data_IF_158608465490
#
_entry.id   IF_158608465490
#
_cell.length_a   1.000
_cell.length_b   1.000
_cell.length_c   1.000
_cell.angle_alpha   90.00
_cell.angle_beta   90.00
_cell.angle_gamma   90.00
#
_symmetry.space_group_name_H-M   'P 1'
#
loop_
_entity.id
_entity.type
_entity.pdbx_description
1 polymer ?
#
# COMPACT_ATOMS: atom_id res chain seq x y z
N UNK A 1 -24.00 -2.12 51.82
CA UNK A 1 -23.00 -1.36 51.49
C UNK A 1 -23.06 -1.52 50.03
N UNK A 2 -24.54 -1.74 49.24
CA UNK A 2 -25.12 -0.58 48.49
C UNK A 2 -24.50 0.54 48.29
N UNK A 3 -24.35 0.83 46.51
CA UNK A 3 -24.16 2.32 46.34
C UNK A 3 -23.56 1.95 45.02
N UNK A 4 -23.87 2.40 43.72
CA UNK A 4 -25.06 3.48 43.56
C UNK A 4 -24.78 2.77 41.86
N UNK A 5 -26.22 3.10 41.50
CA UNK A 5 -26.29 3.00 39.68
C UNK A 5 -26.78 4.47 39.59
N UNK A 6 -26.08 5.17 38.32
CA UNK A 6 -26.51 6.18 37.55
C UNK A 6 -26.72 5.47 36.01
N UNK A 7 -28.32 5.55 35.51
CA UNK A 7 -28.71 6.31 34.73
C UNK A 7 -27.97 6.96 33.74
N UNK A 8 -28.47 6.35 32.14
CA UNK A 8 -29.62 6.50 31.84
C UNK A 8 -29.98 7.82 31.05
N UNK A 9 -28.86 8.73 29.94
CA UNK A 9 -29.61 9.58 29.44
C UNK A 9 -30.21 9.00 27.67
N UNK A 10 -31.33 8.97 27.75
CA UNK A 10 -31.86 8.39 26.36
C UNK A 10 -32.27 10.00 25.87
N UNK A 11 -31.22 10.32 24.71
CA UNK A 11 -31.46 11.46 23.73
C UNK A 11 -32.39 11.14 23.16
N UNK A 12 -33.52 11.56 22.92
CA UNK A 12 -34.78 11.51 22.13
C UNK A 12 -34.66 12.92 21.51
N UNK A 13 -34.29 12.47 20.21
CA UNK A 13 -33.52 14.25 19.50
C UNK A 13 -34.11 13.88 17.69
N UNK A 14 -35.43 14.89 18.22
CA UNK A 14 -36.38 15.37 17.08
C UNK A 14 -36.36 14.96 15.40
N UNK A 15 -37.35 14.17 14.60
CA UNK A 15 -37.63 14.18 13.73
C UNK A 15 -37.79 15.67 12.56
N UNK A 16 -36.88 16.28 11.78
CA UNK A 16 -37.84 17.13 11.16
C UNK A 16 -37.23 17.28 9.93
N UNK A 17 -38.55 16.95 9.23
CA UNK A 17 -38.93 16.84 8.20
C UNK A 17 -37.96 18.02 6.89
N UNK A 18 -37.04 17.53 5.95
CA UNK A 18 -37.26 18.68 5.10
C UNK A 18 -37.75 18.09 3.99
N UNK A 19 -39.01 18.00 3.11
CA UNK A 19 -39.24 17.96 1.57
C UNK A 19 -38.77 18.88 0.91
N UNK A 20 -37.32 17.93 -0.01
CA UNK A 20 -37.01 19.10 -0.69
C UNK A 20 -37.22 18.38 -2.24
N UNK A 21 -38.20 18.72 -2.98
CA UNK A 21 -38.81 19.12 -4.09
C UNK A 21 -37.49 18.54 -4.99
N UNK A 22 -38.05 17.35 -6.11
CA UNK A 22 -37.46 16.21 -6.80
C UNK A 22 -37.31 16.99 -8.36
N UNK A 23 -36.45 17.98 -8.64
CA UNK A 23 -36.29 18.48 -9.71
C UNK A 23 -36.30 17.16 -10.95
N UNK A 24 -36.55 16.66 -11.94
CA UNK A 24 -36.35 16.14 -12.85
C UNK A 24 -35.06 16.36 -13.70
N UNK A 25 -34.24 16.04 -13.46
CA UNK A 25 -33.12 16.41 -14.75
C UNK A 25 -33.03 14.85 -15.42
N UNK A 26 -33.79 15.50 -16.54
CA UNK A 26 -33.60 14.56 -17.73
C UNK A 26 -32.31 14.56 -18.37
N UNK A 27 -31.15 13.76 -18.10
CA UNK A 27 -30.03 13.62 -18.95
C UNK A 27 -30.61 12.83 -19.92
N UNK A 28 -30.82 13.54 -21.58
CA UNK A 28 -30.66 12.94 -22.66
C UNK A 28 -29.33 12.96 -23.01
N UNK A 29 -28.84 11.67 -22.78
CA UNK A 29 -27.54 11.09 -23.42
C UNK A 29 -27.31 11.92 -25.25
N UNK A 30 -26.52 12.62 -25.20
CA UNK A 30 -26.56 13.00 -26.98
C UNK A 30 -25.01 12.38 -27.16
N UNK A 31 -24.94 11.17 -26.98
CA UNK A 31 -23.98 10.02 -27.29
C UNK A 31 -24.69 8.59 -27.55
N UNK A 32 -25.16 8.82 -29.36
CA UNK A 32 -24.85 7.70 -30.07
C UNK A 32 -24.03 6.77 -29.73
N UNK A 33 -24.24 5.38 -29.29
CA UNK A 33 -23.56 4.62 -28.97
C UNK A 33 -22.95 4.04 -30.08
N UNK A 34 -21.38 4.14 -30.00
CA UNK A 34 -20.46 3.72 -30.81
C UNK A 34 -21.29 1.81 -31.91
N UNK A 35 -21.06 2.29 -33.21
CA UNK A 35 -21.84 1.03 -33.85
C UNK A 35 -20.85 -0.46 -32.87
N UNK A 36 -21.76 -1.32 -32.28
CA UNK A 36 -21.10 -2.49 -32.21
C UNK A 36 -19.73 -3.24 -33.50
N UNK A 37 -18.37 -3.22 -33.25
CA UNK A 37 -17.87 -4.00 -34.20
C UNK A 37 -18.70 -4.96 -34.44
N UNK A 38 -18.70 -5.24 -36.18
CA UNK A 38 -18.93 -6.45 -36.70
C UNK A 38 -18.34 -7.25 -36.07
N UNK A 39 -18.69 -8.48 -35.49
CA UNK A 39 -17.80 -9.91 -35.25
C UNK A 39 -17.71 -10.61 -36.29
N UNK A 40 -16.00 -10.51 -36.87
CA UNK A 40 -15.51 -11.44 -37.85
C UNK A 40 -15.80 -12.66 -37.53
N UNK A 41 -16.65 -13.79 -38.54
CA UNK A 41 -16.65 -15.14 -38.24
C UNK A 41 -14.83 -15.28 -37.87
N UNK A 42 -14.50 -16.04 -36.55
CA UNK A 42 -13.29 -16.49 -36.39
C UNK A 42 -13.70 -18.12 -37.15
N UNK A 43 -12.42 -17.94 -38.43
CA UNK A 43 -12.63 -19.66 -39.23
C UNK A 43 -12.45 -21.02 -38.17
N UNK A 44 -13.17 -21.40 -37.73
CA UNK A 44 -13.18 -22.75 -37.51
C UNK A 44 -12.54 -23.47 -38.11
N UNK A 45 -11.23 -23.86 -37.40
CA UNK A 45 -10.09 -24.75 -37.51
C UNK A 45 -10.55 -25.70 -37.15
N UNK A 46 -11.01 -26.61 -37.66
CA UNK A 46 -11.40 -28.23 -37.55
C UNK A 46 -9.54 -29.13 -36.68
N UNK A 47 -9.50 -28.89 -36.30
CA UNK A 47 -7.69 -29.33 -35.77
C UNK A 47 -8.50 -30.80 -35.38
N UNK A 48 -7.75 -32.08 -36.37
CA UNK A 48 -8.66 -33.53 -35.56
C UNK A 48 -7.73 -33.89 -34.71
N UNK A 49 -7.91 -33.32 -33.17
CA UNK A 49 -7.22 -34.37 -32.25
C UNK A 49 -7.24 -35.46 -32.49
N UNK A 50 -5.80 -36.04 -31.73
CA UNK A 50 -6.07 -37.29 -31.45
C UNK A 50 -6.93 -37.98 -30.79
N UNK A 51 -7.07 -39.48 -30.74
CA UNK A 51 -8.52 -40.07 -30.05
C UNK A 51 -7.79 -40.03 -28.64
N UNK A 52 -7.97 -39.31 -27.61
CA UNK A 52 -8.22 -39.26 -25.94
C UNK A 52 -8.84 -40.00 -25.46
N UNK A 53 -7.72 -41.77 -25.12
CA UNK A 53 -7.72 -42.92 -24.66
C UNK A 53 -7.68 -43.07 -23.09
N UNK A 54 -7.64 -41.69 -22.28
CA UNK A 54 -7.82 -41.07 -21.12
C UNK A 54 -9.42 -41.05 -20.53
N UNK A 55 -10.45 -41.13 -21.56
CA UNK A 55 -11.73 -41.30 -20.66
C UNK A 55 -12.07 -42.40 -20.79
N UNK A 56 -11.71 -43.25 -19.48
CA UNK A 56 -12.53 -44.05 -18.56
C UNK A 56 -13.31 -43.53 -17.74
N UNK A 57 -14.84 -43.07 -18.03
CA UNK A 57 -15.51 -42.85 -16.99
C UNK A 57 -15.69 -43.73 -15.82
N UNK A 58 -14.67 -43.11 -15.15
CA UNK A 58 -14.94 -44.20 -13.73
C UNK A 58 -16.51 -43.57 -12.84
N UNK A 59 -16.95 -44.59 -12.24
CA UNK A 59 -17.92 -43.89 -11.32
C UNK A 59 -17.78 -43.38 -10.40
N UNK A 60 -18.34 -41.96 -9.65
CA UNK A 60 -17.83 -41.78 -9.08
C UNK A 60 -17.91 -42.33 -7.48
N UNK A 61 -16.89 -42.64 -6.87
CA UNK A 61 -16.77 -43.06 -5.83
C UNK A 61 -17.22 -42.10 -4.83
N UNK A 62 -18.39 -42.43 -4.07
CA UNK A 62 -18.73 -41.49 -2.85
C UNK A 62 -17.54 -41.77 -1.79
N UNK A 63 -17.01 -40.36 -1.73
CA UNK A 63 -16.08 -40.38 -0.89
C UNK A 63 -16.06 -39.06 -0.07
N UNK A 64 -16.39 -39.44 1.45
CA UNK A 64 -16.54 -37.71 2.00
C UNK A 64 -15.06 -37.84 2.46
N UNK A 65 -14.33 -36.52 1.78
CA UNK A 65 -13.04 -35.46 2.40
C UNK A 65 -13.68 -35.28 3.86
N UNK A 66 -12.80 -36.08 4.55
CA UNK A 66 -12.84 -35.36 6.35
C UNK A 66 -11.27 -34.29 6.05
N UNK A 67 -11.61 -32.99 6.04
CA UNK A 67 -10.98 -32.25 6.36
C UNK A 67 -10.61 -32.00 7.89
N UNK A 68 -9.85 -32.61 8.43
CA UNK A 68 -9.08 -32.18 9.68
C UNK A 68 -8.94 -30.94 9.80
N UNK A 69 -10.19 -30.18 10.96
CA UNK A 69 -9.47 -28.77 11.27
C UNK A 69 -7.75 -28.77 11.68
N UNK A 70 -7.72 -27.66 11.00
CA UNK A 70 -5.89 -27.31 11.52
C UNK A 70 -6.01 -26.61 13.11
N UNK A 71 -5.18 -27.01 13.69
CA UNK A 71 -5.26 -26.26 15.03
C UNK A 71 -3.91 -26.10 15.54
N UNK A 72 -3.23 -24.91 16.14
CA UNK A 72 -2.10 -24.83 16.87
C UNK A 72 -1.85 -25.28 17.90
N UNK A 73 -2.74 -26.00 18.97
CA UNK A 73 -2.38 -26.96 19.92
C UNK A 73 -3.62 -27.89 20.54
N UNK A 74 -2.92 -28.48 21.57
CA UNK A 74 -1.97 -28.63 21.95
C UNK A 74 -0.96 -29.65 21.58
N UNK A 75 0.55 -29.41 21.36
CA UNK A 75 1.55 -29.79 20.91
C UNK A 75 2.44 -29.88 22.24
N UNK A 76 3.65 -30.13 22.01
CA UNK A 76 4.95 -30.69 22.82
C UNK A 76 6.33 -29.65 22.25
N UNK A 77 6.12 -28.55 21.23
CA UNK A 77 6.92 -28.07 20.73
C UNK A 77 6.60 -26.10 21.20
N UNK A 78 7.76 -25.73 21.50
CA UNK A 78 7.52 -24.05 21.81
C UNK A 78 8.07 -23.37 20.92
N UNK A 79 7.39 -22.10 20.25
CA UNK A 79 8.19 -21.58 19.79
C UNK A 79 8.28 -19.98 20.55
N UNK A 80 9.76 -19.08 20.87
CA UNK A 80 10.08 -18.30 21.20
C UNK A 80 10.99 -16.79 20.78
N UNK A 81 10.83 -15.97 20.83
CA UNK A 81 11.69 -15.36 20.36
C UNK A 81 11.46 -13.81 21.09
N UNK A 82 12.44 -12.59 20.21
CA UNK A 82 12.46 -11.27 20.81
C UNK A 82 11.73 -10.41 19.39
N UNK A 83 11.05 -9.17 20.05
CA UNK A 83 10.84 -8.09 18.61
C UNK A 83 11.05 -7.00 19.40
N UNK A 84 11.93 -6.35 18.24
CA UNK A 84 12.87 -5.52 18.43
C UNK A 84 12.22 -4.30 17.56
N UNK A 85 11.77 -3.02 17.67
CA UNK A 85 11.45 -1.87 16.58
C UNK A 85 12.97 -0.91 16.69
N UNK A 86 12.72 0.10 15.97
CA UNK A 86 13.75 1.17 15.65
C UNK A 86 14.31 1.97 16.85
N UNK A 87 13.87 1.54 18.23
CA UNK A 87 13.95 2.63 19.20
C UNK A 87 14.52 1.20 20.41
N UNK A 88 14.34 -0.08 19.84
CA UNK A 88 14.86 -0.98 20.73
C UNK A 88 13.76 -1.87 21.05
N UNK A 89 14.01 -3.26 22.04
CA UNK A 89 13.11 -3.87 22.27
C UNK A 89 11.41 -3.78 22.51
N UNK A 90 10.83 -4.59 22.19
CA UNK A 90 9.03 -3.53 21.94
C UNK A 90 8.14 -4.48 22.89
N UNK A 91 7.75 -3.72 23.85
CA UNK A 91 6.93 -4.01 24.74
C UNK A 91 5.35 -3.91 24.02
N UNK A 92 4.71 -4.96 24.29
CA UNK A 92 3.41 -5.02 23.83
C UNK A 92 3.09 -5.06 22.48
N UNK A 93 4.19 -5.70 21.62
CA UNK A 93 3.91 -6.22 20.35
C UNK A 93 3.17 -7.35 20.27
N UNK A 94 2.15 -7.30 18.84
CA UNK A 94 1.13 -8.93 18.70
C UNK A 94 2.24 -9.78 17.98
N UNK A 95 2.71 -10.87 18.60
CA UNK A 95 2.99 -12.05 17.19
C UNK A 95 1.92 -12.94 17.25
N UNK A 96 1.50 -13.29 15.76
CA UNK A 96 0.77 -14.01 15.39
C UNK A 96 1.65 -15.00 14.50
N UNK A 97 1.38 -16.35 15.21
CA UNK A 97 1.25 -17.79 14.67
C UNK A 97 0.74 -18.21 14.23
N UNK A 98 1.30 -18.50 12.72
CA UNK A 98 0.16 -19.41 11.47
C UNK A 98 0.63 -20.37 11.17
N UNK A 99 -0.03 -21.33 11.43
CA UNK A 99 0.28 -23.07 11.24
C UNK A 99 -0.34 -23.60 10.02
N UNK A 100 0.55 -23.77 9.39
CA UNK A 100 0.29 -23.99 7.40
C UNK A 100 0.07 -25.75 7.79
N UNK A 101 -1.00 -25.66 7.06
CA UNK A 101 -1.06 -27.50 6.52
C UNK A 101 -2.00 -27.67 5.37
N UNK A 102 -1.07 -27.88 4.57
CA UNK A 102 -1.59 -27.58 2.70
C UNK A 102 -1.91 -26.27 2.42
N UNK A 103 -3.80 -26.26 2.58
CA UNK A 103 -4.28 -24.56 1.94
C UNK A 103 -4.74 -24.49 3.30
N UNK A 104 -4.51 -24.94 4.46
CA UNK A 104 -5.72 -24.30 5.77
C UNK A 104 -4.30 -24.20 6.33
N UNK A 105 -4.71 -23.11 7.13
CA UNK A 105 -4.18 -22.57 8.28
C UNK A 105 -4.95 -22.07 9.68
N UNK A 106 -4.21 -22.43 10.64
CA UNK A 106 -4.63 -22.33 12.43
C UNK A 106 -3.66 -20.89 13.01
N UNK A 107 -4.36 -20.26 13.96
CA UNK A 107 -4.00 -18.65 14.01
C UNK A 107 -3.96 -19.00 15.46
N UNK A 108 -2.31 -18.66 16.36
CA UNK A 108 -2.40 -17.64 17.88
C UNK A 108 -1.79 -16.64 17.79
N UNK A 109 -2.21 -15.49 18.13
CA UNK A 109 -1.71 -14.35 18.77
C UNK A 109 -1.10 -14.45 20.27
N UNK A 110 0.17 -14.23 20.27
CA UNK A 110 0.77 -13.84 21.33
C UNK A 110 1.35 -12.29 21.87
N UNK A 111 1.53 -11.82 23.18
CA UNK A 111 1.69 -10.63 23.20
C UNK A 111 3.29 -10.15 23.82
N UNK A 112 4.23 -9.46 23.31
CA UNK A 112 5.65 -9.36 24.10
C UNK A 112 5.51 -9.03 25.53
N UNK A 113 6.66 -9.08 26.02
CA UNK A 113 6.75 -8.67 27.43
C UNK A 113 7.90 -7.70 27.70
N UNK A 114 7.84 -6.89 28.51
CA UNK A 114 8.71 -5.57 28.94
C UNK A 114 10.13 -5.61 28.02
N UNK A 115 10.87 -7.00 27.67
CA UNK A 115 11.70 -6.40 27.23
C UNK A 115 11.54 -7.16 25.84
N UNK A 116 10.59 -7.25 24.91
CA UNK A 116 10.27 -7.74 23.54
C UNK A 116 10.07 -9.16 23.43
N UNK A 117 10.18 -9.83 24.65
CA UNK A 117 10.54 -11.32 24.80
C UNK A 117 9.10 -11.61 24.60
N UNK A 118 9.12 -13.13 23.84
CA UNK A 118 7.81 -13.53 23.85
C UNK A 118 7.34 -15.12 23.23
N UNK A 119 6.98 -15.95 24.07
CA UNK A 119 6.45 -17.25 23.83
C UNK A 119 5.58 -17.70 24.00
N UNK A 120 5.00 -19.26 22.94
CA UNK A 120 3.84 -19.89 22.43
C UNK A 120 4.17 -21.26 22.66
N UNK A 121 3.84 -21.46 24.10
CA UNK A 121 4.44 -23.08 24.28
C UNK A 121 3.24 -23.89 24.27
N UNK A 122 3.35 -25.33 24.18
CA UNK A 122 2.50 -26.24 23.73
C UNK A 122 1.97 -26.34 22.75
N UNK A 123 2.76 -26.26 21.55
CA UNK A 123 2.34 -25.82 19.96
C UNK A 123 2.50 -27.43 19.43
N UNK A 124 2.10 -27.28 18.29
CA UNK A 124 2.30 -28.48 17.06
C UNK A 124 3.39 -28.24 16.51
N UNK A 125 4.31 -29.23 16.00
CA UNK A 125 5.55 -29.15 14.69
C UNK A 125 5.01 -28.57 13.79
N UNK A 126 5.52 -28.31 12.61
CA UNK A 126 4.93 -28.35 11.25
C UNK A 126 5.70 -26.70 10.86
N UNK A 127 5.45 -26.56 9.37
CA UNK A 127 5.39 -25.00 9.17
C UNK A 127 4.65 -24.11 9.57
N UNK A 128 5.64 -23.25 10.18
CA UNK A 128 4.75 -22.10 10.47
C UNK A 128 5.18 -20.70 10.02
N UNK A 129 3.88 -19.54 10.06
CA UNK A 129 4.25 -17.93 9.27
C UNK A 129 4.25 -17.27 10.13
N UNK A 130 5.43 -16.77 10.94
CA UNK A 130 5.32 -15.61 12.36
C UNK A 130 5.70 -14.13 11.64
N UNK A 131 4.52 -13.17 12.34
CA UNK A 131 4.83 -11.67 12.09
C UNK A 131 4.25 -11.20 13.40
N UNK A 132 4.73 -10.09 13.45
CA UNK A 132 4.72 -9.27 14.60
C UNK A 132 4.59 -7.47 14.22
N UNK A 133 3.26 -7.06 14.86
CA UNK A 133 3.02 -5.81 14.46
C UNK A 133 2.60 -4.72 16.01
N UNK A 134 2.43 -3.57 16.35
CA UNK A 134 2.14 -3.04 17.47
C UNK A 134 1.32 -1.49 16.31
N UNK A 135 0.11 -1.49 16.84
CA UNK A 135 -0.89 -1.06 16.09
C UNK A 135 -0.22 0.37 16.79
N UNK A 136 -0.44 1.40 16.01
CA UNK A 136 -1.28 2.00 15.34
C UNK A 136 -0.18 1.69 13.79
N UNK A 137 1.46 1.77 13.83
CA UNK A 137 2.80 2.24 13.83
C UNK A 137 3.53 1.02 13.48
N UNK A 138 3.57 -0.09 14.24
CA UNK A 138 4.72 -0.68 13.71
C UNK A 138 4.47 -1.78 13.42
N UNK A 139 5.43 -2.87 11.89
CA UNK A 139 4.71 -3.93 11.72
C UNK A 139 6.05 -4.48 10.58
N UNK A 140 6.06 -5.72 11.16
CA UNK A 140 7.06 -6.70 9.95
C UNK A 140 6.33 -6.34 8.29
N UNK A 141 7.19 -6.29 7.57
CA UNK A 141 6.41 -6.22 6.08
C UNK A 141 6.87 -7.74 5.56
N UNK A 142 7.86 -8.52 6.16
CA UNK A 142 7.83 -9.65 5.35
C UNK A 142 8.06 -10.66 6.48
N UNK A 143 7.02 -11.00 6.21
CA UNK A 143 6.64 -12.64 7.49
C UNK A 143 7.54 -13.99 7.87
N UNK A 144 8.58 -14.26 8.56
CA UNK A 144 9.29 -15.60 8.51
C UNK A 144 8.33 -16.19 8.17
N UNK A 145 9.09 -17.52 7.44
CA UNK A 145 8.31 -18.89 7.41
C UNK A 145 9.44 -19.64 8.22
N UNK A 146 9.13 -20.51 8.85
CA UNK A 146 10.17 -21.47 9.91
C UNK A 146 9.61 -22.74 9.81
N UNK A 147 10.33 -24.12 10.04
CA UNK A 147 9.87 -25.32 10.19
C UNK A 147 10.28 -25.79 11.14
N UNK A 148 8.84 -26.02 12.49
CA UNK A 148 9.72 -26.64 13.91
C UNK A 148 9.25 -28.16 13.83
N UNK A 149 10.16 -28.81 14.20
CA UNK A 149 9.81 -30.14 14.63
C UNK A 149 9.37 -30.28 16.06
N UNK A 150 8.45 -31.82 16.51
CA UNK A 150 7.72 -31.73 17.35
C UNK A 150 8.78 -32.29 18.43
N UNK A 151 8.18 -31.53 19.59
CA UNK A 151 8.62 -32.03 20.80
C UNK A 151 9.94 -30.76 20.83
N UNK A 152 10.63 -30.01 19.73
CA UNK A 152 10.90 -29.24 20.40
C UNK A 152 11.15 -27.63 20.30
N UNK A 153 11.51 -26.80 20.70
CA UNK A 153 11.98 -25.31 21.36
C UNK A 153 12.73 -24.83 19.53
N UNK A 154 11.89 -23.79 19.41
CA UNK A 154 12.99 -22.75 18.21
C UNK A 154 12.72 -21.50 18.33
N UNK A 155 13.69 -20.55 18.19
CA UNK A 155 13.67 -19.08 18.52
C UNK A 155 13.48 -18.14 17.12
N UNK A 156 12.55 -17.16 17.38
CA UNK A 156 13.32 -16.41 16.32
C UNK A 156 13.23 -14.92 16.64
N UNK A 157 14.14 -13.76 15.98
CA UNK A 157 14.08 -12.35 16.13
C UNK A 157 13.19 -12.12 14.80
N UNK A 158 12.09 -10.69 15.63
CA UNK A 158 11.40 -9.99 14.62
C UNK A 158 12.00 -8.89 14.48
N UNK A 159 12.14 -7.91 13.34
CA UNK A 159 12.20 -6.59 13.41
C UNK A 159 11.09 -5.83 12.70
N UNK A 160 10.62 -4.51 13.65
CA UNK A 160 9.89 -4.04 13.15
C UNK A 160 9.92 -2.58 12.84
N UNK A 161 9.10 -2.22 11.53
CA UNK A 161 9.09 -0.95 10.70
C UNK A 161 8.36 0.30 11.10
N UNK A 162 8.55 1.31 11.06
CA UNK A 162 8.06 2.47 11.27
C UNK A 162 6.94 3.12 10.49
N UNK A 163 5.71 3.01 10.47
CA UNK A 163 4.85 3.50 9.62
C UNK A 163 4.47 4.39 10.38
N UNK A 164 4.74 5.79 10.67
CA UNK A 164 4.09 6.77 10.52
C UNK A 164 4.53 8.09 9.35
N UNK A 165 5.51 7.99 8.61
CA UNK A 165 5.47 8.71 7.49
C UNK A 165 4.40 8.99 6.32
N UNK A 166 4.27 10.48 5.96
CA UNK A 166 3.76 10.14 4.67
C UNK A 166 4.46 9.14 3.42
N UNK A 167 3.10 8.38 2.98
CA UNK A 167 3.75 7.68 1.74
C UNK A 167 3.90 8.44 0.68
N UNK A 168 4.80 8.62 -0.43
CA UNK A 168 4.32 9.53 -2.16
C UNK A 168 4.53 8.47 -2.69
N UNK A 169 3.59 8.06 -3.75
CA UNK A 169 3.48 7.62 -4.61
C UNK A 169 3.32 8.55 -6.18
N UNK A 170 4.29 8.18 -6.75
CA UNK A 170 3.90 8.95 -8.12
C UNK A 170 3.88 8.32 -9.64
N UNK A 171 2.89 8.93 -10.25
CA UNK A 171 2.73 7.90 -11.97
C UNK A 171 2.90 9.28 -12.74
N UNK A 172 3.64 9.17 -13.83
CA UNK A 172 2.92 9.66 -15.03
C UNK A 172 2.31 8.92 -16.21
N UNK A 173 1.83 10.02 -16.70
CA UNK A 173 1.04 9.63 -18.29
C UNK A 173 1.10 10.78 -19.45
N UNK A 174 1.89 10.29 -20.57
CA UNK A 174 2.56 8.99 -21.13
C UNK A 174 3.49 8.38 -20.13
N UNK A 175 3.86 6.90 -20.13
CA UNK A 175 5.17 6.32 -19.87
C UNK A 175 5.65 5.57 -20.63
N UNK A 176 6.77 5.81 -21.16
CA UNK A 176 7.53 7.24 -21.49
C UNK A 176 6.83 8.62 -21.48
N UNK A 177 7.44 9.46 -21.41
CA UNK A 177 6.44 11.21 -21.76
C UNK A 177 7.80 11.19 -23.11
N UNK A 178 6.99 12.19 -24.41
CA UNK A 178 7.26 12.59 -25.58
C UNK A 178 7.59 13.86 -25.58
N UNK A 179 8.68 14.05 -26.20
CA UNK A 179 9.62 15.04 -26.15
C UNK A 179 8.67 16.26 -27.22
N UNK A 180 8.18 17.41 -26.81
CA UNK A 180 7.33 18.01 -26.89
C UNK A 180 5.63 18.43 -26.61
N UNK A 181 5.69 16.78 -26.13
CA UNK A 181 3.98 16.71 -25.71
C UNK A 181 3.68 16.94 -24.41
N UNK A 182 2.43 17.49 -24.21
CA UNK A 182 2.02 17.37 -22.61
C UNK A 182 2.05 16.17 -21.97
N UNK A 183 2.60 15.95 -20.80
CA UNK A 183 2.32 14.71 -19.70
C UNK A 183 1.95 15.42 -18.62
N UNK A 184 0.88 14.24 -17.64
CA UNK A 184 0.54 14.80 -16.47
C UNK A 184 1.41 13.94 -15.82
N UNK A 185 1.87 14.60 -13.90
CA UNK A 185 2.28 14.10 -13.20
C UNK A 185 1.27 13.95 -12.37
N UNK A 186 1.13 12.39 -11.58
CA UNK A 186 -0.02 12.44 -10.60
C UNK A 186 1.01 12.43 -9.44
N UNK A 187 0.69 12.90 -8.52
CA UNK A 187 1.62 12.87 -7.15
C UNK A 187 -0.15 11.99 -5.95
N UNK A 188 0.18 11.06 -5.37
CA UNK A 188 -0.35 10.69 -4.63
C UNK A 188 0.12 10.92 -3.04
N UNK A 189 -0.30 11.29 -1.82
CA UNK A 189 0.41 11.62 -0.60
C UNK A 189 -0.86 10.89 0.35
N UNK A 190 -0.37 9.93 0.98
CA UNK A 190 -1.42 8.44 1.72
C UNK A 190 -0.14 8.77 3.07
N UNK A 191 -1.40 8.40 4.41
CA UNK A 191 -0.64 8.58 5.41
C UNK A 191 -0.68 6.67 5.57
N UNK A 192 0.32 5.60 5.99
CA UNK A 192 0.41 4.80 6.06
C UNK A 192 0.31 4.52 8.06
N UNK A 193 -1.24 3.49 7.74
CA UNK A 193 -1.64 3.26 9.50
C UNK A 193 -1.51 1.61 9.36
N UNK A 194 -1.09 0.72 10.59
CA UNK A 194 -1.34 -0.20 10.88
C UNK A 194 -2.53 -1.02 11.64
N UNK A 195 -2.83 -1.56 11.30
CA UNK A 195 -4.76 -2.20 12.05
C UNK A 195 -4.25 -3.18 12.66
N UNK A 196 -5.45 -3.01 13.61
CA UNK A 196 -5.47 -4.52 14.72
C UNK A 196 -4.36 -5.82 14.27
N UNK A 197 -4.75 -6.41 12.80
CA UNK A 197 -4.34 -7.23 12.13
C UNK A 197 -2.79 -7.14 11.90
N UNK A 198 -2.42 -6.34 11.96
CA UNK A 198 -1.16 -5.78 11.51
C UNK A 198 -1.01 -5.45 9.75
N UNK A 199 -1.61 -5.00 9.29
CA UNK A 199 -1.80 -4.90 8.01
C UNK A 199 -1.57 -3.37 7.75
N UNK A 200 -0.32 -2.97 7.12
CA UNK A 200 -0.32 -1.41 6.64
C UNK A 200 -1.12 -1.11 5.80
N UNK A 201 -1.84 0.15 5.64
CA UNK A 201 -2.72 0.67 5.27
C UNK A 201 -2.54 2.16 4.51
N UNK A 202 -2.85 2.25 3.17
CA UNK A 202 -2.79 3.59 2.76
C UNK A 202 -4.02 4.56 2.90
N UNK A 203 -3.99 5.85 4.02
CA UNK A 203 -5.26 6.47 3.89
C UNK A 203 -4.75 7.73 3.07
N UNK A 204 -5.48 8.10 1.91
CA UNK A 204 -5.25 9.56 1.30
C UNK A 204 -4.83 10.45 2.27
N UNK A 205 -4.37 11.47 2.13
CA UNK A 205 -4.04 12.69 3.09
C UNK A 205 -4.75 13.84 2.09
N UNK A 206 -5.53 14.46 2.05
CA UNK A 206 -6.22 15.70 1.70
C UNK A 206 -5.24 17.16 2.17
N UNK A 207 -5.33 18.16 1.59
CA UNK A 207 -4.94 19.49 2.12
C UNK A 207 -3.22 19.32 2.43
N UNK A 208 -2.64 18.57 1.84
CA UNK A 208 -0.97 18.36 2.12
C UNK A 208 -0.82 19.30 0.83
N UNK A 209 0.15 20.36 1.31
CA UNK A 209 1.01 20.79 0.35
C UNK A 209 2.06 19.98 -0.55
N UNK A 210 1.66 20.46 -1.92
CA UNK A 210 2.93 19.65 -2.57
C UNK A 210 3.45 20.46 -3.38
N UNK A 211 4.75 20.74 -3.94
CA UNK A 211 5.80 21.63 -4.52
C UNK A 211 6.54 20.46 -5.66
N UNK A 212 7.02 21.08 -6.63
CA UNK A 212 7.70 20.06 -7.96
C UNK A 212 8.24 20.87 -8.21
N UNK A 213 9.49 21.07 -7.91
CA UNK A 213 10.87 21.29 -8.62
C UNK A 213 10.90 20.17 -10.13
N UNK A 214 11.24 21.19 -11.25
CA UNK A 214 11.41 21.15 -12.50
C UNK A 214 13.06 20.49 -12.58
N UNK A 215 13.48 20.31 -13.52
CA UNK A 215 14.39 19.93 -13.93
C UNK A 215 15.02 20.71 -15.05
N UNK A 216 16.23 21.20 -15.92
CA UNK A 216 16.35 21.85 -17.31
C UNK A 216 15.71 20.95 -18.59
N UNK A 217 15.15 19.45 -18.45
CA UNK A 217 14.55 19.26 -19.22
C UNK A 217 12.88 18.98 -19.47
N UNK A 218 12.50 19.68 -18.08
CA UNK A 218 11.44 20.12 -17.81
C UNK A 218 10.42 21.51 -18.13
N UNK A 219 9.29 21.68 -18.42
CA UNK A 219 8.72 22.93 -18.39
C UNK A 219 7.36 22.49 -17.64
N UNK A 220 6.87 23.06 -16.44
CA UNK A 220 5.42 23.36 -15.88
C UNK A 220 4.31 24.12 -16.65
N UNK A 221 3.81 23.37 -16.85
CA UNK A 221 1.96 24.10 -17.44
C UNK A 221 1.29 24.20 -16.53
N UNK A 222 1.10 23.73 -15.27
CA UNK A 222 0.32 24.06 -14.44
C UNK A 222 1.11 24.97 -13.19
N UNK A 223 0.63 25.33 -12.24
CA UNK A 223 1.41 25.97 -10.94
C UNK A 223 2.31 25.05 -10.11
N UNK A 224 3.84 25.10 -9.90
CA UNK A 224 4.72 24.60 -9.34
C UNK A 224 4.37 23.78 -7.58
N UNK A 225 3.36 24.43 -7.38
CA UNK A 225 2.82 24.04 -5.74
C UNK A 225 1.04 24.23 -6.01
N UNK A 226 0.60 23.09 -5.29
CA UNK A 226 -0.28 22.32 -5.25
C UNK A 226 -0.81 21.72 -3.92
N UNK A 227 -2.41 21.75 -3.55
CA UNK A 227 -2.77 20.89 -2.09
C UNK A 227 -3.34 19.78 -2.69
N UNK A 228 -2.77 18.62 -2.17
CA UNK A 228 -3.58 17.64 -2.68
C UNK A 228 -5.16 16.98 -1.94
N UNK A 229 -5.98 17.18 -3.08
CA UNK A 229 -7.44 16.99 -2.87
C UNK A 229 -7.92 15.60 -1.98
N UNK A 230 -9.35 15.06 -1.71
CA UNK A 230 -10.19 14.07 -0.79
C UNK A 230 -9.60 12.95 -1.54
N UNK A 231 -8.97 13.20 -2.22
CA UNK A 231 -8.46 11.44 -3.14
C UNK A 231 -6.63 11.35 -2.22
N UNK A 232 -6.32 12.48 -1.96
CA UNK A 232 -4.84 12.71 -1.56
C UNK A 232 -3.91 12.85 -2.73
N UNK A 233 -4.74 13.05 -4.00
CA UNK A 233 -3.59 13.33 -4.79
C UNK A 233 -4.01 14.59 -5.53
N UNK A 234 -2.41 14.75 -6.38
CA UNK A 234 -3.03 16.30 -7.18
C UNK A 234 -1.70 16.00 -8.29
N UNK A 235 -2.13 16.55 -9.44
CA UNK A 235 -1.39 16.03 -10.50
C UNK A 235 -1.27 17.46 -11.28
N UNK A 236 0.33 17.59 -11.49
CA UNK A 236 0.74 18.62 -12.20
C UNK A 236 0.95 18.32 -14.31
N UNK A 237 0.39 19.40 -14.89
CA UNK A 237 0.88 19.32 -16.19
C UNK A 237 2.51 19.71 -16.52
N UNK A 238 2.70 19.23 -17.21
CA UNK A 238 4.33 19.15 -17.91
C UNK A 238 4.33 18.89 -19.49
N UNK A 239 5.27 19.51 -19.80
CA UNK A 239 6.36 19.35 -21.19
C UNK A 239 7.80 19.10 -20.96
N UNK A 240 8.09 17.90 -21.73
CA UNK A 240 9.53 17.50 -21.63
C UNK A 240 10.43 18.41 -23.16
N UNK A 241 11.20 18.51 -22.69
CA UNK A 241 11.78 19.72 -23.70
C UNK A 241 12.64 19.08 -24.18
N UNK A 242 13.66 17.71 -23.63
CA UNK A 242 15.21 17.03 -23.75
C UNK A 242 14.65 15.67 -23.83
N UNK A 243 15.17 14.68 -24.92
CA UNK A 243 15.33 13.07 -24.77
C UNK A 243 16.40 13.17 -23.77
N UNK A 244 15.92 12.16 -23.24
CA UNK A 244 16.71 11.11 -22.24
C UNK A 244 15.87 11.13 -20.74
N UNK A 245 16.34 10.60 -19.91
CA UNK A 245 16.26 10.49 -18.35
C UNK A 245 16.18 12.04 -17.87
N UNK A 246 15.21 12.78 -17.45
CA UNK A 246 15.61 14.28 -16.65
C UNK A 246 14.55 13.85 -15.26
N UNK A 247 15.42 14.64 -14.28
CA UNK A 247 15.09 14.79 -12.75
C UNK A 247 14.00 15.54 -12.84
N UNK A 248 13.04 14.63 -11.99
CA UNK A 248 11.76 15.52 -11.49
C UNK A 248 11.72 15.23 -10.14
N UNK A 249 11.64 16.16 -8.61
CA UNK A 249 11.71 16.09 -7.81
C UNK A 249 10.27 16.52 -7.13
N UNK A 250 10.02 16.17 -5.80
CA UNK A 250 8.35 16.46 -5.14
C UNK A 250 8.75 16.23 -3.95
N UNK A 251 8.86 17.55 -3.67
CA UNK A 251 8.58 17.84 -2.10
C UNK A 251 8.01 18.18 -1.24
N UNK A 252 7.43 17.71 0.26
CA UNK A 252 6.10 18.16 0.98
C UNK A 252 7.05 18.20 2.39
N UNK A 253 6.10 19.77 2.54
CA UNK A 253 6.64 20.58 4.02
C UNK A 253 6.57 19.01 4.99
N UNK A 254 7.26 18.50 6.04
CA UNK A 254 7.08 17.88 6.77
C UNK A 254 6.63 18.13 8.08
N UNK A 255 4.70 17.95 8.04
CA UNK A 255 4.11 18.66 8.84
C UNK A 255 4.17 18.67 10.59
N UNK A 256 5.77 17.38 10.88
CA UNK A 256 5.75 17.06 12.51
C UNK A 256 6.75 17.77 12.64
N UNK A 257 6.19 18.57 13.07
CA UNK A 257 7.26 19.72 14.40
C UNK A 257 7.73 18.62 14.98
N UNK A 258 9.27 19.13 15.59
CA UNK A 258 10.27 18.48 16.06
C UNK A 258 9.42 18.07 17.53
N UNK A 259 9.31 16.73 18.27
CA UNK A 259 9.25 16.51 19.82
C UNK A 259 9.75 17.65 20.36
N UNK A 260 8.87 18.18 21.15
CA UNK A 260 9.49 19.65 22.01
C UNK A 260 10.00 18.72 22.82
N UNK A 261 11.51 19.48 22.90
CA UNK A 261 12.38 18.23 24.12
C UNK A 261 11.13 18.45 25.83
N UNK A 262 11.57 17.31 26.08
CA UNK A 262 11.25 16.93 27.14
C UNK A 262 11.80 17.35 28.36
N UNK A 263 10.98 18.21 29.24
CA UNK A 263 12.13 18.83 30.42
C UNK A 263 12.43 18.20 31.50
N UNK A 264 14.09 17.98 31.09
CA UNK A 264 15.17 16.56 31.78
C UNK A 264 14.86 17.56 33.27
N UNK A 265 13.94 16.75 34.17
CA UNK A 265 13.84 17.19 35.37
C UNK A 265 14.80 16.60 36.04
N UNK A 266 16.55 17.37 36.06
CA UNK A 266 17.32 16.82 36.75
C UNK A 266 17.73 17.12 38.36
N UNK A 267 16.87 16.94 39.16
CA UNK A 267 16.66 16.61 40.44
C UNK A 267 18.24 16.39 41.32
N UNK A 268 18.89 17.77 41.22
CA UNK A 268 20.38 17.78 42.11
C UNK A 268 20.58 18.92 42.73
N UNK A 269 21.18 18.99 43.92
CA UNK A 269 21.29 19.90 44.89
C UNK A 269 21.51 21.37 44.97
N UNK A 270 21.17 22.37 45.42
CA UNK A 270 21.74 24.16 45.46
C UNK A 270 23.36 24.37 45.76
N UNK A 271 23.79 25.80 45.58
CA UNK A 271 23.90 25.88 44.23
C UNK A 271 25.66 26.34 44.21
N UNK A 272 26.06 25.88 42.81
CA UNK A 272 27.31 27.25 42.18
C UNK A 272 26.96 28.55 41.70
N UNK A 273 27.30 29.37 41.35
CA UNK A 273 27.14 30.70 40.61
C UNK A 273 28.00 30.72 39.19
N UNK A 274 27.37 29.72 38.01
CA UNK A 274 28.16 29.98 37.00
C UNK A 274 27.09 30.51 35.63
N UNK A 275 27.25 31.11 35.25
CA UNK A 275 27.12 31.81 33.74
C UNK A 275 25.87 31.81 33.27
N UNK A 276 25.17 32.88 32.66
CA UNK A 276 23.85 32.45 31.60
C UNK A 276 24.30 31.61 30.73
N UNK A 277 23.54 30.40 30.13
CA UNK A 277 23.61 29.79 29.18
C UNK A 277 22.19 30.06 28.33
N UNK A 278 22.82 30.54 27.16
CA UNK A 278 22.16 30.71 26.13
C UNK A 278 20.81 29.21 25.61
N UNK A 279 19.66 29.61 25.43
CA UNK A 279 19.20 28.02 24.81
C UNK A 279 18.69 28.55 23.83
N UNK A 280 19.44 27.98 22.42
CA UNK A 280 19.42 28.21 21.43
C UNK A 280 17.88 27.00 21.06
N UNK A 281 16.95 27.68 20.04
CA UNK A 281 15.91 27.07 19.70
C UNK A 281 16.33 25.67 18.99
N UNK A 282 15.69 25.05 18.95
CA UNK A 282 16.23 23.56 18.29
C UNK A 282 15.71 23.85 16.98
N UNK A 283 16.11 23.59 16.10
CA UNK A 283 15.66 24.07 14.30
C UNK A 283 14.63 23.29 13.98
N UNK A 284 13.90 23.72 12.71
CA UNK A 284 12.96 22.73 12.16
C UNK A 284 13.62 21.28 10.84
N UNK A 285 12.72 20.20 11.53
CA UNK A 285 13.22 19.06 10.71
C UNK A 285 13.09 19.74 9.30
N UNK A 286 14.15 18.97 8.51
CA UNK A 286 14.17 19.32 7.03
C UNK A 286 12.90 18.81 6.44
N UNK A 287 12.82 19.31 5.45
CA UNK A 287 11.60 19.00 4.42
C UNK A 287 12.03 17.53 3.90
N UNK A 288 11.10 16.39 3.57
CA UNK A 288 11.12 15.12 3.18
C UNK A 288 11.30 15.26 1.70
N UNK A 289 12.74 14.77 1.31
CA UNK A 289 12.51 15.06 -0.23
C UNK A 289 12.72 13.70 -0.93
N UNK A 290 11.17 13.93 -2.17
CA UNK A 290 11.50 12.25 -2.53
C UNK A 290 11.95 12.38 -4.13
N UNK A 291 13.17 11.68 -4.33
CA UNK A 291 13.48 11.62 -5.67
C UNK A 291 13.03 10.61 -6.57
N UNK A 292 12.53 11.02 -7.32
CA UNK A 292 11.25 10.19 -8.42
C UNK A 292 12.75 9.58 -9.28
N UNK A 293 12.63 8.45 -9.83
CA UNK A 293 13.14 7.39 -10.96
C UNK A 293 13.34 8.41 -12.14
N UNK A 294 13.92 9.13 -12.28
CA UNK A 294 13.92 10.03 -13.50
C UNK A 294 13.59 8.86 -15.09
N UNK A 295 12.16 9.73 -15.20
CA UNK A 295 11.57 9.21 -16.60
C UNK A 295 12.22 9.89 -17.48
N UNK A 296 12.47 8.84 -18.49
CA UNK A 296 13.05 9.11 -19.64
C UNK A 296 12.30 9.57 -21.18
N UNK A 297 12.60 10.54 -21.44
CA UNK A 297 11.82 11.37 -22.89
C UNK A 297 12.16 10.95 -24.15
N UNK A 298 11.23 9.83 -24.51
CA UNK A 298 11.59 9.12 -26.29
C UNK A 298 11.03 10.59 -27.19
N UNK A 299 11.82 10.41 -27.98
CA UNK A 299 11.62 11.46 -29.45
C UNK A 299 10.01 10.20 -29.90
N UNK A 300 8.78 11.13 -30.36
CA UNK A 300 8.37 10.48 -31.58
C UNK A 300 8.57 9.91 -32.31
N UNK A 301 8.71 8.60 -33.16
CA UNK A 301 9.17 8.20 -34.00
C UNK A 301 7.87 9.37 -34.92
N UNK A 302 9.37 9.36 -36.51
CA UNK A 302 8.30 10.11 -37.41
C UNK A 302 7.48 9.13 -38.18
N UNK A 303 6.36 9.64 -38.40
CA UNK A 303 5.22 9.23 -39.07
C UNK A 303 5.48 8.51 -40.08
N UNK A 304 5.71 7.28 -40.03
CA UNK A 304 6.13 6.43 -41.40
C UNK A 304 5.08 6.46 -42.13
N UNK A 305 5.82 7.27 -43.21
CA UNK A 305 4.85 8.03 -44.67
C UNK A 305 4.82 6.13 -45.33
N UNK A 306 3.29 5.48 -45.62
CA UNK A 306 3.18 4.32 -45.78
C UNK A 306 3.82 4.55 -47.38
N UNK A 307 4.85 3.81 -47.84
CA UNK A 307 5.36 3.40 -49.23
C UNK A 307 4.39 4.07 -50.25
N UNK A 308 4.28 4.83 -51.15
CA UNK A 308 3.47 5.41 -51.86
C UNK A 308 3.29 4.34 -52.99
N UNK A 309 1.60 3.99 -52.56
CA UNK A 309 0.99 3.04 -53.23
C UNK A 309 1.44 2.14 -54.30
N UNK A 310 2.13 1.08 -54.46
CA UNK A 310 2.48 0.49 -55.50
C UNK A 310 1.27 0.10 -56.88
N UNK A 311 1.17 0.59 -57.79
CA UNK A 311 0.38 0.79 -58.83
C UNK A 311 0.15 -1.30 -58.80
N UNK A 312 -0.54 -2.00 -58.23
CA UNK A 312 -0.96 -3.15 -58.04
C UNK A 312 -0.97 -3.60 -59.79
N UNK A 313 -0.51 -5.14 -59.92
CA UNK A 313 -1.21 -5.28 -61.43
C UNK A 313 -2.37 -5.29 -62.02
N UNK A 314 -2.83 -4.82 -63.09
CA UNK A 314 -4.43 -5.00 -63.69
C UNK A 314 -3.92 -6.34 -63.79
N UNK A 315 -5.30 -7.11 -63.23
CA UNK A 315 -5.86 -8.48 -63.76
C UNK A 315 -6.08 -8.46 -64.85
N UNK A 316 -5.62 -8.54 -66.24
CA UNK A 316 -6.49 -9.06 -67.45
C UNK A 316 -7.31 -9.86 -67.23
N UNK A 317 -8.53 -10.30 -66.80
CA UNK A 317 -9.27 -11.19 -67.19
C UNK A 317 -9.69 -11.29 -68.87
N UNK A 318 -9.00 -12.84 -69.77
CA UNK A 318 -9.29 -13.05 -70.44
C UNK A 318 -10.60 -13.85 -70.88
N UNK A 319 -11.40 -13.58 -71.11
CA UNK A 319 -12.68 -14.77 -71.93
C UNK A 319 -12.42 -15.04 -73.24
#
# INVERSE_FOLDING_TARGET
MTGARRDQTRVLGVVVGIAVSVAACTSGDPFEALPVPDRVPTPTTSTVAPPDFSGVALAPVEGSTTTSEVVVGPGRSTLAGRVDGPDGPLQGAVVRLERLVGDAAARLDVTTGPEGLWQAPDILGGRYRVRAWRAPDLAVLEPQILFLESGRTAETALVLERFRTLAVDTAIAPDPPFVGARTNLLVRVSSQIVDDDGVVRATPKAGVEVTLATGAGWEAQSPVQADTGTAGAVTFTLVCRAPGAQPLMVTIPSTTPPPAPTPTVTGSLPPDPAAPSSTVPAAAPPPEVFNLAPPECVVPAPPTVPPPGGTGPTTTDAL
#
